data_IF_769670176407
#
_entry.id   IF_769670176407
#
_cell.length_a   1.000
_cell.length_b   1.000
_cell.length_c   1.000
_cell.angle_alpha   90.00
_cell.angle_beta   90.00
_cell.angle_gamma   90.00
#
_symmetry.space_group_name_H-M   'P 1'
#
loop_
_entity.id
_entity.type
_entity.pdbx_description
1 polymer ?
#
# COMPACT_ATOMS: atom_id res chain seq x y z
N UNK A 1 35.56 -8.23 14.98
CA UNK A 1 34.39 -7.76 14.10
C UNK A 1 34.52 -5.98 13.79
N UNK A 2 34.05 -5.24 13.15
CA UNK A 2 33.97 -3.93 12.38
C UNK A 2 33.14 -3.32 13.21
N UNK A 3 33.10 -2.02 14.21
CA UNK A 3 32.96 -1.37 14.72
C UNK A 3 31.52 -0.68 14.06
N UNK A 4 30.93 -0.77 14.12
CA UNK A 4 29.41 -0.10 13.14
C UNK A 4 28.57 1.15 14.32
N UNK A 5 28.79 2.50 13.69
CA UNK A 5 28.71 3.22 14.52
C UNK A 5 27.27 3.54 13.82
N UNK A 6 26.08 4.47 14.74
CA UNK A 6 25.22 4.87 14.25
C UNK A 6 25.01 6.51 14.04
N UNK A 7 24.76 6.94 13.32
CA UNK A 7 25.15 8.72 13.63
C UNK A 7 23.61 8.90 14.02
N UNK A 8 23.17 9.38 15.32
CA UNK A 8 22.03 10.39 15.43
C UNK A 8 22.61 11.88 15.34
N UNK A 9 21.42 12.54 13.94
CA UNK A 9 21.52 13.61 13.89
C UNK A 9 21.15 14.34 14.89
N UNK A 10 21.80 15.91 15.24
CA UNK A 10 21.44 17.04 16.05
C UNK A 10 20.19 17.05 16.21
N UNK A 11 19.04 17.44 15.52
CA UNK A 11 17.18 17.26 16.25
C UNK A 11 17.21 16.35 16.71
N UNK A 12 17.36 15.08 16.68
CA UNK A 12 17.12 14.26 17.48
C UNK A 12 18.20 14.06 18.85
N UNK A 13 18.93 14.19 18.77
CA UNK A 13 20.22 13.98 20.42
C UNK A 13 18.92 14.02 21.71
N UNK A 14 17.71 14.95 21.60
CA UNK A 14 17.10 14.97 22.79
C UNK A 14 15.90 13.62 22.78
N UNK A 15 15.58 13.47 22.19
CA UNK A 15 14.71 12.17 21.75
C UNK A 15 15.54 11.25 22.21
N UNK A 16 16.74 10.94 21.63
CA UNK A 16 17.80 9.63 21.98
C UNK A 16 18.16 9.22 23.10
N UNK A 17 18.60 10.61 24.07
CA UNK A 17 18.83 10.70 25.94
C UNK A 17 18.04 10.39 26.43
N UNK A 18 16.39 10.59 26.18
CA UNK A 18 15.25 10.36 27.20
C UNK A 18 14.87 9.21 26.51
N UNK A 19 15.08 8.38 25.78
CA UNK A 19 15.20 6.94 25.41
C UNK A 19 15.97 6.26 25.88
N UNK A 20 17.29 6.71 25.88
CA UNK A 20 18.62 5.70 26.16
C UNK A 20 17.85 5.69 28.08
N UNK A 21 17.73 7.08 28.32
CA UNK A 21 17.25 6.87 30.38
C UNK A 21 16.35 5.90 30.36
N UNK A 22 15.47 5.91 29.69
CA UNK A 22 14.37 4.54 29.81
C UNK A 22 14.58 3.29 29.67
N UNK A 23 15.33 3.20 28.51
CA UNK A 23 16.05 1.77 28.27
C UNK A 23 16.86 1.33 30.01
N UNK A 24 18.07 1.80 30.37
CA UNK A 24 19.01 1.75 30.65
C UNK A 24 18.09 1.44 32.34
N UNK A 25 17.07 2.29 32.56
CA UNK A 25 16.21 2.10 34.00
C UNK A 25 15.17 0.47 34.05
N UNK A 26 15.12 0.42 32.57
CA UNK A 26 14.13 -1.32 32.54
C UNK A 26 15.18 -2.63 32.46
N UNK A 27 16.39 -1.84 32.81
CA UNK A 27 17.86 -3.14 33.26
C UNK A 27 18.18 -3.66 31.53
N UNK A 28 17.73 -2.96 30.86
CA UNK A 28 18.26 -3.50 28.60
C UNK A 28 19.11 -2.18 28.43
N UNK A 29 20.06 -2.97 26.99
CA UNK A 29 20.73 -2.16 26.59
C UNK A 29 20.07 -1.64 25.30
N UNK A 30 20.75 -0.23 24.97
CA UNK A 30 20.51 0.41 23.46
C UNK A 30 20.52 -0.43 22.60
N UNK A 31 21.51 -1.19 22.84
CA UNK A 31 22.44 -1.89 21.47
C UNK A 31 21.82 -3.04 20.82
N UNK A 32 20.65 -3.96 22.37
CA UNK A 32 20.12 -4.58 22.52
C UNK A 32 18.13 -4.29 21.73
N UNK A 33 18.08 -3.30 22.50
CA UNK A 33 16.61 -2.95 21.87
C UNK A 33 17.04 -2.36 20.40
N UNK A 34 17.84 -1.92 19.91
CA UNK A 34 18.04 -1.24 18.71
C UNK A 34 17.85 -2.71 17.89
N UNK A 35 18.94 -3.81 18.02
CA UNK A 35 19.36 -4.46 17.53
C UNK A 35 17.59 -5.75 16.98
N UNK A 36 16.83 -5.67 18.31
CA UNK A 36 15.87 -6.03 17.89
C UNK A 36 14.75 -4.90 17.19
N UNK A 37 14.96 -3.89 16.87
CA UNK A 37 13.65 -2.82 16.88
C UNK A 37 14.52 -3.19 15.32
N UNK A 38 15.54 -3.21 14.66
CA UNK A 38 16.02 -3.37 13.29
C UNK A 38 16.08 -4.56 12.91
N UNK A 39 15.78 -5.56 13.44
CA UNK A 39 15.47 -6.99 13.39
C UNK A 39 13.59 -7.09 12.95
N UNK A 40 13.17 -6.50 13.73
CA UNK A 40 11.48 -6.35 13.47
C UNK A 40 11.17 -5.69 12.74
N UNK A 41 11.86 -4.25 12.25
CA UNK A 41 11.93 -4.30 10.54
C UNK A 41 12.20 -4.21 9.26
N UNK A 42 13.04 -5.16 10.15
CA UNK A 42 13.52 -5.95 8.81
C UNK A 42 12.49 -7.36 8.34
N UNK A 43 11.89 -7.47 9.67
CA UNK A 43 10.98 -8.86 9.06
C UNK A 43 10.03 -8.20 8.78
N UNK A 44 9.22 -7.33 8.79
CA UNK A 44 8.28 -6.41 8.20
C UNK A 44 8.51 -6.00 7.04
N UNK A 45 9.99 -5.64 6.49
CA UNK A 45 10.03 -5.17 5.46
C UNK A 45 10.17 -6.33 4.38
N UNK A 46 10.46 -7.65 4.96
CA UNK A 46 10.42 -8.85 4.21
C UNK A 46 8.81 -9.58 3.84
N UNK A 47 8.18 -9.39 5.05
CA UNK A 47 6.83 -9.92 4.85
C UNK A 47 6.27 -9.09 3.83
N UNK A 48 6.33 -7.32 4.30
CA UNK A 48 5.74 -7.04 2.84
C UNK A 48 5.89 -6.88 1.90
N UNK A 49 7.12 -7.19 1.09
CA UNK A 49 7.80 -7.49 -0.05
C UNK A 49 7.29 -8.75 -0.46
N UNK A 50 6.92 -9.20 0.43
CA UNK A 50 6.60 -11.25 0.33
C UNK A 50 5.05 -11.32 -0.66
N UNK A 51 5.46 -11.89 -2.01
CA UNK A 51 4.53 -11.14 -2.66
C UNK A 51 3.95 -10.49 -3.82
N UNK A 52 5.07 -9.29 -3.47
CA UNK A 52 5.15 -8.05 -4.26
C UNK A 52 5.21 -8.90 -5.44
N UNK A 53 4.51 -8.71 -7.17
CA UNK A 53 4.87 -9.07 -8.19
C UNK A 53 4.79 -7.55 -9.43
N UNK A 54 5.88 -7.57 -10.45
CA UNK A 54 5.13 -6.56 -11.59
C UNK A 54 4.15 -6.93 -12.25
N UNK A 55 3.28 -5.88 -12.44
CA UNK A 55 2.25 -5.86 -13.37
C UNK A 55 2.01 -4.93 -13.70
N UNK A 56 1.55 -4.76 -15.17
CA UNK A 56 0.29 -3.79 -15.89
C UNK A 56 -0.72 -3.35 -16.12
N UNK A 57 -0.60 -2.41 -15.76
CA UNK A 57 -2.35 -1.55 -15.52
C UNK A 57 -2.42 -1.25 -17.03
N UNK A 58 -3.56 -0.51 -17.37
CA UNK A 58 -3.80 -0.19 -18.82
C UNK A 58 -4.31 0.97 -18.34
N UNK A 59 -4.54 1.90 -18.47
CA UNK A 59 -4.99 3.73 -18.07
C UNK A 59 -5.72 4.49 -19.35
N UNK A 60 -6.77 4.42 -19.47
CA UNK A 60 -7.39 5.03 -20.52
C UNK A 60 -8.34 4.69 -21.12
N UNK A 61 -9.03 5.35 -22.33
CA UNK A 61 -10.70 4.65 -22.93
C UNK A 61 -10.66 3.56 -23.65
N UNK A 62 -11.20 2.52 -24.03
CA UNK A 62 -11.47 1.56 -24.80
C UNK A 62 -12.61 1.04 -25.74
N UNK A 63 -13.16 1.50 -26.77
CA UNK A 63 -14.51 1.05 -27.31
C UNK A 63 -13.67 -0.60 -28.03
N UNK A 64 -14.84 -0.98 -27.85
CA UNK A 64 -14.61 -2.39 -28.26
C UNK A 64 -14.89 -2.65 -30.03
N UNK A 65 -14.47 -1.26 -30.64
CA UNK A 65 -15.64 -1.18 -31.84
C UNK A 65 -13.72 -0.97 -33.01
N UNK A 66 -12.62 -0.09 -32.55
CA UNK A 66 -11.73 0.12 -33.21
C UNK A 66 -10.82 0.81 -32.00
N UNK A 67 -10.90 2.03 -31.49
CA UNK A 67 -9.87 3.25 -30.89
C UNK A 67 -9.65 3.04 -29.81
N UNK A 68 -8.20 2.70 -29.08
CA UNK A 68 -7.90 2.61 -27.57
C UNK A 68 -6.88 3.73 -27.49
N UNK A 69 -7.48 4.43 -26.33
CA UNK A 69 -6.32 5.96 -26.43
C UNK A 69 -6.16 5.91 -24.61
N UNK A 70 -4.65 5.35 -24.77
CA UNK A 70 -4.43 5.35 -23.35
C UNK A 70 -3.04 4.95 -22.90
N UNK A 71 -2.31 4.94 -21.81
CA UNK A 71 -0.95 4.19 -21.87
C UNK A 71 -0.93 2.77 -21.06
N UNK A 72 0.15 2.22 -20.81
CA UNK A 72 0.28 1.07 -20.52
C UNK A 72 1.11 1.60 -18.80
N UNK A 73 0.84 1.55 -17.88
CA UNK A 73 1.71 1.67 -16.99
C UNK A 73 2.54 0.46 -15.96
N UNK A 74 3.89 0.60 -15.65
CA UNK A 74 3.86 -0.55 -14.98
C UNK A 74 4.10 -0.42 -13.31
N UNK A 75 3.34 -1.53 -12.42
CA UNK A 75 3.72 -1.42 -11.12
C UNK A 75 4.72 -2.50 -10.12
N UNK A 76 4.66 -2.50 -9.08
CA UNK A 76 5.37 -3.17 -8.20
C UNK A 76 4.24 -3.42 -7.64
N UNK A 77 3.77 -4.56 -6.84
CA UNK A 77 2.59 -4.68 -5.90
C UNK A 77 2.31 -5.67 -5.80
N UNK A 78 1.20 -6.02 -5.00
CA UNK A 78 0.41 -7.02 -4.16
C UNK A 78 -0.66 -6.90 -4.32
N UNK A 79 -1.79 -7.78 -5.04
CA UNK A 79 -3.23 -7.73 -5.24
C UNK A 79 -3.80 -7.29 -3.33
N UNK A 80 -4.44 -6.84 -3.12
CA UNK A 80 -5.30 -7.20 -1.57
C UNK A 80 -6.39 -7.63 -1.71
N UNK A 81 -7.35 -7.30 -2.89
CA UNK A 81 -8.60 -7.17 -3.07
C UNK A 81 -8.95 -6.67 -4.20
N UNK A 82 -10.48 -6.78 -4.70
CA UNK A 82 -11.32 -6.89 -6.33
C UNK A 82 -12.38 -7.12 -5.77
N UNK A 83 -13.35 -6.48 -6.32
CA UNK A 83 -14.76 -6.26 -6.76
C UNK A 83 -14.95 -5.51 -8.26
N UNK A 84 -16.32 -6.33 -8.42
CA UNK A 84 -17.31 -5.81 -9.37
C UNK A 84 -18.32 -5.63 -9.26
N UNK A 85 -19.21 -4.92 -9.05
CA UNK A 85 -20.51 -4.25 -8.90
C UNK A 85 -21.00 -3.15 -9.53
N UNK A 86 -22.35 -2.54 -9.96
CA UNK A 86 -22.71 -1.66 -10.55
C UNK A 86 -22.65 -0.18 -10.06
N UNK A 87 -22.65 0.60 -10.04
CA UNK A 87 -21.92 2.33 -10.07
C UNK A 87 -23.12 2.92 -10.82
N UNK A 88 -24.18 3.43 -10.70
CA UNK A 88 -25.08 4.75 -11.28
C UNK A 88 -25.16 4.22 -13.00
N UNK A 89 -25.70 2.76 -12.64
CA UNK A 89 -25.99 2.27 -14.26
C UNK A 89 -24.45 1.65 -15.36
N UNK A 90 -23.78 1.76 -14.53
CA UNK A 90 -22.06 1.79 -15.09
C UNK A 90 -22.27 0.39 -14.33
N UNK A 91 -21.08 -1.07 -14.93
CA UNK A 91 -20.65 -2.24 -14.64
C UNK A 91 -19.23 -1.86 -13.99
N UNK A 92 -18.85 -1.56 -12.65
CA UNK A 92 -17.65 -1.39 -12.60
C UNK A 92 -16.73 -2.55 -11.90
N UNK A 93 -15.32 -2.94 -12.29
CA UNK A 93 -14.49 -3.37 -11.81
C UNK A 93 -13.47 -2.77 -11.15
N UNK A 94 -12.99 -2.73 -9.93
CA UNK A 94 -12.12 -2.76 -8.85
C UNK A 94 -11.51 -3.74 -8.41
N UNK A 95 -9.83 -3.37 -8.10
CA UNK A 95 -8.65 -3.77 -8.03
C UNK A 95 -7.98 -2.90 -7.00
N UNK A 96 -7.68 -3.23 -5.92
CA UNK A 96 -6.13 -2.81 -4.97
C UNK A 96 -5.39 -3.50 -4.47
N UNK A 97 -4.23 -2.58 -5.14
CA UNK A 97 -3.05 -3.42 -4.86
C UNK A 97 -2.15 -2.62 -3.48
N UNK A 98 -1.36 -3.40 -2.65
CA UNK A 98 -0.64 -2.74 -1.88
C UNK A 98 1.16 -2.14 -3.00
N UNK A 99 1.86 -1.01 -2.92
CA UNK A 99 2.90 -1.24 -4.02
C UNK A 99 3.87 -1.32 -2.65
N UNK A 100 5.38 -1.66 -3.74
CA UNK A 100 6.55 -2.12 -2.89
C UNK A 100 6.88 -0.50 -2.39
N UNK A 101 6.21 0.69 -2.63
CA UNK A 101 6.74 2.31 -1.87
C UNK A 101 5.43 2.01 -0.49
N UNK A 102 4.65 1.35 -0.35
CA UNK A 102 4.04 0.72 0.83
C UNK A 102 2.57 2.10 0.45
N UNK A 103 2.34 2.29 -0.28
CA UNK A 103 1.53 3.25 -1.19
C UNK A 103 -0.20 2.17 -1.56
N UNK A 104 -0.96 2.46 -1.78
CA UNK A 104 -2.37 1.76 -2.50
C UNK A 104 -2.71 2.12 -3.35
N UNK A 105 -2.65 1.20 -4.30
CA UNK A 105 -3.11 1.72 -5.89
C UNK A 105 -4.47 0.98 -5.67
N UNK A 106 -5.55 2.12 -6.02
CA UNK A 106 -6.92 1.65 -6.76
C UNK A 106 -7.26 1.37 -8.49
N UNK A 107 -6.89 0.51 -9.63
CA UNK A 107 -6.92 0.36 -10.16
C UNK A 107 -8.82 -0.08 -10.68
N UNK A 108 -9.52 0.98 -11.74
CA UNK A 108 -10.93 1.16 -11.42
C UNK A 108 -11.07 0.75 -12.87
N UNK A 109 -12.15 -0.17 -13.76
CA UNK A 109 -12.64 -0.14 -15.13
C UNK A 109 -14.12 0.17 -14.97
N UNK A 110 -14.59 1.22 -15.54
CA UNK A 110 -16.10 1.32 -16.03
C UNK A 110 -15.95 0.84 -17.09
N UNK A 111 -17.29 0.15 -17.37
CA UNK A 111 -18.03 0.07 -18.44
C UNK A 111 -19.55 0.84 -18.39
N UNK A 112 -19.05 1.52 -19.65
CA UNK A 112 -20.46 2.51 -19.83
C UNK A 112 -21.26 1.89 -20.96
N UNK A 113 -22.73 1.57 -19.93
CA UNK A 113 -23.67 0.66 -20.67
C UNK A 113 -24.50 1.17 -21.76
N UNK A 114 -24.42 1.08 -23.09
CA UNK A 114 -24.89 1.35 -24.52
C UNK A 114 -24.04 2.05 -25.15
N UNK A 115 -23.13 2.20 -24.29
CA UNK A 115 -21.73 3.48 -25.40
C UNK A 115 -20.79 2.03 -25.49
N UNK A 116 -20.73 1.32 -25.15
CA UNK A 116 -19.25 0.22 -25.51
C UNK A 116 -18.04 0.66 -25.38
N UNK A 117 -17.62 1.77 -23.93
CA UNK A 117 -17.11 1.84 -24.14
C UNK A 117 -16.56 1.33 -22.64
N UNK A 118 -15.26 1.11 -22.94
CA UNK A 118 -14.71 0.76 -21.22
C UNK A 118 -13.71 2.12 -21.04
N UNK A 119 -13.94 2.81 -19.44
CA UNK A 119 -12.80 3.60 -19.02
C UNK A 119 -11.75 3.33 -18.02
N UNK A 120 -10.60 2.77 -17.83
CA UNK A 120 -9.95 2.81 -16.85
C UNK A 120 -9.24 4.10 -16.18
N UNK A 121 -8.92 3.94 -15.06
CA UNK A 121 -8.07 4.82 -14.34
C UNK A 121 -7.39 3.95 -12.86
N UNK A 122 -6.17 4.81 -12.70
CA UNK A 122 -5.23 4.58 -11.74
C UNK A 122 -5.95 5.87 -11.16
N UNK A 123 -5.48 5.41 -9.61
CA UNK A 123 -4.94 6.34 -8.18
C UNK A 123 -4.76 5.71 -7.41
N UNK A 124 -3.60 6.78 -6.82
CA UNK A 124 -2.81 6.41 -5.86
C UNK A 124 -2.38 7.03 -4.57
N UNK A 125 -2.67 6.74 -3.29
CA UNK A 125 -2.91 6.83 -2.01
C UNK A 125 -1.98 6.79 -1.53
N UNK A 126 -1.70 7.21 -0.37
CA UNK A 126 -0.45 7.06 0.69
C UNK A 126 -1.24 6.48 2.06
N UNK A 127 -2.44 6.11 2.18
CA UNK A 127 -3.54 5.54 3.17
C UNK A 127 -4.50 5.11 2.66
N UNK A 128 -5.24 3.98 2.96
CA UNK A 128 -6.25 3.44 2.61
C UNK A 128 -7.59 4.33 2.87
N UNK A 129 -7.90 4.85 3.70
CA UNK A 129 -9.12 6.32 3.90
C UNK A 129 -9.05 6.84 3.02
N UNK A 130 -7.68 7.53 1.93
CA UNK A 130 -8.07 8.69 0.96
C UNK A 130 -8.93 8.21 -0.26
N UNK A 131 -8.68 7.13 -0.45
CA UNK A 131 -9.80 6.39 -1.72
C UNK A 131 -10.71 6.29 -1.55
N UNK A 132 -11.19 7.01 -2.58
CA UNK A 132 -13.42 7.26 -2.49
C UNK A 132 -14.21 6.70 -3.40
N UNK A 133 -15.21 6.40 -3.34
CA UNK A 133 -15.94 5.09 -4.54
C UNK A 133 -15.58 4.18 -4.24
N UNK A 134 -15.16 3.46 -3.11
CA UNK A 134 -14.80 1.90 -3.33
C UNK A 134 -16.00 1.41 -3.46
N UNK A 135 -16.04 0.27 -3.83
CA UNK A 135 -17.13 -0.99 -3.74
C UNK A 135 -16.88 -2.06 -2.53
N UNK A 136 -18.27 -2.17 -2.67
CA UNK A 136 -18.35 -2.72 -0.93
C UNK A 136 -17.56 -4.09 -0.89
N UNK A 137 -17.53 -5.01 -1.97
CA UNK A 137 -16.70 -5.94 -1.68
C UNK A 137 -14.71 -5.45 -1.82
N UNK A 138 -14.73 -4.65 -2.10
CA UNK A 138 -13.00 -3.86 -1.41
C UNK A 138 -12.73 -3.99 0.17
N UNK A 139 -14.39 -3.01 0.45
CA UNK A 139 -14.00 -3.06 2.05
C UNK A 139 -14.09 -4.09 2.60
N UNK A 140 -15.12 -4.90 2.17
CA UNK A 140 -15.25 -6.28 2.97
C UNK A 140 -13.99 -7.00 2.81
N UNK A 141 -13.52 -7.17 1.65
CA UNK A 141 -11.96 -8.18 1.65
C UNK A 141 -10.91 -7.86 2.43
N UNK A 142 -10.44 -6.68 2.10
CA UNK A 142 -9.81 -5.87 2.73
C UNK A 142 -9.95 -5.85 4.47
N UNK A 143 -11.37 -5.78 4.84
CA UNK A 143 -11.39 -5.85 6.75
C UNK A 143 -11.44 -7.26 6.92
N UNK A 144 -11.32 -8.28 6.08
CA UNK A 144 -11.49 -10.19 5.86
C UNK A 144 -10.25 -10.16 6.28
N UNK A 145 -9.03 -9.78 5.47
CA UNK A 145 -7.78 -9.73 5.63
C UNK A 145 -6.85 -8.85 6.87
N UNK A 146 -7.68 -8.99 8.08
CA UNK A 146 -7.19 -8.71 9.05
C UNK A 146 -6.00 -9.02 9.15
N UNK A 147 -5.14 -8.22 8.58
CA UNK A 147 -3.64 -7.79 8.89
C UNK A 147 -3.33 -6.37 8.38
N UNK A 148 -4.17 -5.65 7.95
CA UNK A 148 -4.52 -4.03 7.49
C UNK A 148 -5.31 -3.56 8.26
N UNK A 149 -5.58 -3.55 9.38
CA UNK A 149 -6.32 -2.72 10.86
C UNK A 149 -4.84 -2.13 11.48
N UNK A 150 -3.31 -2.56 11.52
CA UNK A 150 -2.53 -1.78 12.01
C UNK A 150 -2.44 -0.19 11.22
N UNK A 151 -2.81 -0.62 10.39
CA UNK A 151 -2.78 0.22 8.97
C UNK A 151 -3.89 2.26 8.98
N UNK A 152 -5.11 1.90 10.27
CA UNK A 152 -5.80 2.78 10.69
C UNK A 152 -5.43 3.00 11.80
N UNK A 153 -4.31 4.32 12.09
CA UNK A 153 -4.67 4.92 13.50
C UNK A 153 -5.00 5.09 14.67
N UNK A 154 -4.59 4.05 15.36
CA UNK A 154 -5.00 4.24 16.79
C UNK A 154 -3.86 4.17 17.75
#
# INVERSE_FOLDING_TARGET
>A
MPKKAFHVPDEHIETYEKFKETIEAQGETISGVLINFMRNYIAEEHAHLQGVEEFFLWEGTRDYGAECSGRLVRFYGKKIASATGDIENNKQSQILYYTKKRKFLLYRETEIEGAGIIKSKITIKDTFGELSCLLPGIISETNKSRDVAELLDV
#
